data_IF_300019959403
#
_entry.id   IF_300019959403
#
_cell.length_a   1.000
_cell.length_b   1.000
_cell.length_c   1.000
_cell.angle_alpha   90.00
_cell.angle_beta   90.00
_cell.angle_gamma   90.00
#
_symmetry.space_group_name_H-M   'P 1'
#
loop_
_entity.id
_entity.type
_entity.pdbx_description
1 polymer ?
#
# COMPACT_ATOMS: atom_id res chain seq x y z
N UNK A 1 33.33 -58.05 17.90
CA UNK A 1 34.12 -57.24 16.96
C UNK A 1 33.55 -57.49 15.47
N UNK A 2 32.22 -58.00 15.04
CA UNK A 2 32.12 -58.25 13.56
C UNK A 2 30.51 -57.44 13.01
N UNK A 3 29.90 -56.73 13.55
CA UNK A 3 28.62 -56.08 13.66
C UNK A 3 28.83 -54.16 13.35
N UNK A 4 30.19 -53.99 13.69
CA UNK A 4 30.16 -52.62 13.96
C UNK A 4 30.91 -52.61 12.51
N UNK A 5 31.88 -53.43 11.59
CA UNK A 5 32.17 -53.09 10.71
C UNK A 5 31.35 -52.85 9.40
N UNK A 6 30.41 -53.56 9.50
CA UNK A 6 28.99 -53.63 8.35
C UNK A 6 27.91 -52.37 8.82
N UNK A 7 28.23 -51.89 9.69
CA UNK A 7 27.40 -50.36 9.90
C UNK A 7 27.94 -49.12 9.48
N UNK A 8 29.40 -49.24 9.80
CA UNK A 8 30.30 -48.32 8.58
C UNK A 8 30.22 -48.18 7.27
N UNK A 9 30.44 -49.70 6.84
CA UNK A 9 30.78 -49.93 5.37
C UNK A 9 28.67 -49.59 4.83
N UNK A 10 28.05 -49.65 4.96
CA UNK A 10 26.60 -48.85 4.90
C UNK A 10 26.38 -47.81 4.76
N UNK A 11 26.75 -47.05 6.39
CA UNK A 11 26.69 -45.59 5.96
C UNK A 11 27.55 -45.00 5.20
N UNK A 12 28.95 -45.52 4.65
CA UNK A 12 29.84 -44.92 3.31
C UNK A 12 29.30 -45.36 2.29
N UNK A 13 28.98 -46.00 1.98
CA UNK A 13 27.85 -46.80 0.76
C UNK A 13 26.46 -45.73 0.45
N UNK A 14 25.84 -45.34 1.85
CA UNK A 14 25.14 -44.44 1.92
C UNK A 14 25.63 -42.95 0.97
N UNK A 15 26.14 -42.50 2.15
CA UNK A 15 26.96 -41.14 1.65
C UNK A 15 27.65 -41.13 0.07
N UNK A 16 28.53 -41.91 -0.52
CA UNK A 16 28.64 -42.37 -1.86
C UNK A 16 27.81 -42.50 -2.89
N UNK A 17 26.52 -43.26 -2.50
CA UNK A 17 25.47 -43.14 -3.42
C UNK A 17 24.83 -41.84 -3.55
N UNK A 18 24.67 -40.88 -2.81
CA UNK A 18 24.34 -39.44 -2.87
C UNK A 18 25.37 -38.99 -3.61
N UNK A 19 26.82 -38.51 -2.98
CA UNK A 19 27.30 -37.82 -3.58
C UNK A 19 27.66 -38.38 -4.81
N UNK A 20 27.12 -39.21 -5.98
CA UNK A 20 26.94 -39.90 -7.56
C UNK A 20 26.09 -39.46 -7.97
N UNK A 21 25.06 -38.83 -7.11
CA UNK A 21 23.70 -38.22 -7.92
C UNK A 21 23.55 -36.97 -8.57
N UNK A 22 24.70 -35.98 -8.45
CA UNK A 22 24.94 -35.24 -8.57
C UNK A 22 25.64 -34.50 -9.65
N UNK A 23 25.96 -35.89 -10.47
CA UNK A 23 27.01 -35.66 -11.97
C UNK A 23 25.99 -35.39 -12.96
N UNK A 24 24.95 -35.80 -12.77
CA UNK A 24 23.77 -36.32 -14.18
C UNK A 24 22.30 -35.36 -14.11
N UNK A 25 22.27 -34.59 -13.13
CA UNK A 25 21.07 -33.67 -12.80
C UNK A 25 20.88 -32.38 -13.89
N UNK A 26 20.26 -32.23 -14.92
CA UNK A 26 20.29 -31.44 -15.74
C UNK A 26 19.57 -29.84 -15.05
N UNK A 27 20.28 -29.19 -14.93
CA UNK A 27 19.84 -27.48 -14.57
C UNK A 27 18.48 -27.24 -14.23
N UNK A 28 18.18 -27.44 -15.81
CA UNK A 28 16.47 -27.26 -15.51
C UNK A 28 15.73 -27.92 -14.51
N UNK A 29 16.04 -29.41 -14.49
CA UNK A 29 15.29 -30.34 -13.69
C UNK A 29 15.43 -30.05 -12.09
N UNK A 30 17.63 -29.72 -11.64
CA UNK A 30 17.60 -28.82 -10.25
C UNK A 30 16.44 -27.39 -10.27
N UNK A 31 16.41 -26.80 -11.05
CA UNK A 31 15.66 -25.73 -10.74
C UNK A 31 14.03 -25.30 -10.45
N UNK A 32 13.60 -26.82 -11.86
CA UNK A 32 12.38 -27.17 -11.47
C UNK A 32 11.84 -27.58 -10.16
N UNK A 33 13.08 -28.68 -9.58
CA UNK A 33 12.15 -29.33 -8.81
C UNK A 33 12.58 -28.33 -7.35
N UNK A 34 13.20 -27.74 -7.48
CA UNK A 34 13.43 -26.26 -5.85
C UNK A 34 12.51 -25.52 -6.38
N UNK A 35 11.68 -25.10 -7.53
CA UNK A 35 10.36 -24.36 -7.18
C UNK A 35 9.25 -25.02 -7.23
N UNK A 36 9.19 -26.77 -7.31
CA UNK A 36 8.56 -26.97 -6.82
C UNK A 36 8.14 -27.21 -5.54
N UNK A 37 9.43 -27.72 -4.87
CA UNK A 37 9.49 -27.10 -3.23
C UNK A 37 8.90 -26.48 -1.86
N UNK A 38 9.37 -25.14 -2.94
CA UNK A 38 9.14 -23.56 -2.40
C UNK A 38 7.82 -23.63 -2.75
N UNK A 39 7.14 -23.96 -3.97
CA UNK A 39 5.93 -23.47 -3.97
C UNK A 39 5.12 -24.73 -2.74
N UNK A 40 4.95 -25.54 -3.24
CA UNK A 40 4.36 -26.25 -1.96
C UNK A 40 4.39 -26.18 -0.79
N UNK A 41 5.75 -25.85 -0.52
CA UNK A 41 5.54 -25.28 1.22
C UNK A 41 5.16 -24.11 1.56
N UNK A 42 4.95 -22.67 0.44
CA UNK A 42 5.19 -21.57 0.49
C UNK A 42 3.92 -20.76 -0.14
N UNK A 43 3.46 -21.30 -1.10
CA UNK A 43 2.45 -20.68 -1.61
C UNK A 43 0.80 -21.44 -1.50
N UNK A 44 0.72 -22.16 -1.28
CA UNK A 44 -0.47 -22.78 -0.25
C UNK A 44 -0.84 -22.37 0.73
N UNK A 45 -0.27 -21.93 1.55
CA UNK A 45 -0.70 -21.70 2.53
C UNK A 45 -2.00 -20.38 3.21
N UNK A 46 -2.21 -19.32 1.98
CA UNK A 46 -2.96 -18.36 2.09
C UNK A 46 -4.14 -17.78 1.61
N UNK A 47 -4.23 -18.75 0.61
CA UNK A 47 -5.32 -18.38 -0.42
C UNK A 47 -6.30 -19.83 -1.01
N UNK A 48 -7.67 -18.81 -1.16
CA UNK A 48 -8.66 -20.39 -1.59
C UNK A 48 -8.14 -20.50 -3.26
N UNK A 49 -7.71 -19.28 -4.06
CA UNK A 49 -7.03 -19.19 -5.36
C UNK A 49 -5.66 -19.19 -5.28
N UNK A 50 -4.96 -20.75 -5.43
CA UNK A 50 -3.67 -20.82 -5.66
C UNK A 50 -2.93 -21.02 -7.10
N UNK A 51 -2.62 -19.57 -7.47
CA UNK A 51 -1.68 -18.65 -8.60
C UNK A 51 -0.67 -18.72 -8.75
N UNK A 52 0.12 -18.98 -10.11
CA UNK A 52 1.61 -18.67 -9.94
C UNK A 52 1.61 -18.26 -11.52
N UNK A 53 2.50 -17.14 -11.11
CA UNK A 53 2.87 -16.57 -12.34
C UNK A 53 4.18 -16.96 -12.43
N UNK A 54 4.28 -17.60 -13.89
CA UNK A 54 6.05 -17.94 -14.27
C UNK A 54 6.50 -16.88 -15.26
N UNK A 55 7.56 -16.30 -14.60
CA UNK A 55 8.50 -15.29 -15.62
C UNK A 55 9.39 -15.76 -16.14
N UNK A 56 9.89 -16.44 -17.49
CA UNK A 56 10.93 -17.19 -17.86
C UNK A 56 11.43 -17.19 -19.23
N UNK A 57 12.35 -17.05 -19.47
CA UNK A 57 12.50 -17.20 -20.97
C UNK A 57 12.13 -18.69 -21.98
N UNK A 58 12.09 -18.33 -23.09
CA UNK A 58 11.36 -19.61 -23.71
C UNK A 58 12.19 -20.56 -23.55
N UNK A 59 11.69 -21.79 -23.19
CA UNK A 59 12.32 -23.21 -23.16
C UNK A 59 12.75 -22.98 -21.72
N UNK A 60 12.69 -22.60 -20.51
CA UNK A 60 13.49 -22.72 -19.21
C UNK A 60 12.04 -22.70 -18.45
N UNK A 61 12.39 -23.93 -17.33
CA UNK A 61 11.01 -24.61 -16.60
C UNK A 61 10.15 -24.92 -17.65
N UNK A 62 10.23 -25.57 -18.43
CA UNK A 62 9.08 -26.82 -19.09
C UNK A 62 9.05 -27.76 -18.45
N UNK A 63 9.57 -28.42 -17.24
CA UNK A 63 9.56 -29.18 -16.46
C UNK A 63 8.49 -29.38 -15.28
N UNK A 64 8.69 -27.66 -15.21
CA UNK A 64 7.93 -27.61 -13.64
C UNK A 64 6.52 -27.48 -13.84
N UNK A 65 6.20 -28.19 -12.45
CA UNK A 65 4.82 -28.30 -12.55
C UNK A 65 4.23 -28.17 -10.86
N UNK A 66 2.87 -27.57 -11.07
CA UNK A 66 2.56 -27.79 -10.05
C UNK A 66 1.00 -28.03 -9.26
N UNK A 67 0.61 -28.99 -9.42
CA UNK A 67 -0.77 -29.89 -9.34
C UNK A 67 -1.80 -29.39 -8.77
N UNK A 68 -1.65 -28.17 -7.77
CA UNK A 68 -2.56 -27.95 -7.07
C UNK A 68 -2.33 -26.11 -7.29
N UNK A 69 -2.14 -25.78 -8.43
CA UNK A 69 -1.77 -24.48 -8.71
C UNK A 69 -2.33 -24.17 -10.62
N UNK A 70 -3.23 -22.93 -10.66
CA UNK A 70 -3.37 -22.21 -11.79
C UNK A 70 -2.10 -21.75 -12.29
N UNK A 71 -1.43 -21.86 -13.54
CA UNK A 71 -0.35 -21.63 -13.92
C UNK A 71 -0.67 -20.42 -14.70
N UNK A 72 -0.04 -18.90 -14.92
CA UNK A 72 -0.01 -17.92 -15.75
C UNK A 72 1.65 -17.90 -16.26
N UNK A 73 1.62 -18.53 -17.66
CA UNK A 73 3.17 -18.31 -18.02
C UNK A 73 3.52 -16.62 -18.68
N UNK A 74 4.17 -16.07 -18.36
CA UNK A 74 5.28 -15.05 -19.47
C UNK A 74 6.25 -15.46 -19.99
N UNK A 75 6.06 -15.88 -21.40
CA UNK A 75 7.79 -15.57 -22.18
C UNK A 75 8.32 -14.44 -22.27
N UNK A 76 9.13 -14.38 -21.09
CA UNK A 76 10.61 -13.00 -22.05
C UNK A 76 11.30 -13.29 -23.11
N UNK A 77 11.00 -12.74 -23.99
CA UNK A 77 11.88 -12.12 -25.40
C UNK A 77 12.82 -10.58 -25.38
N UNK A 78 13.35 -11.33 -24.50
CA UNK A 78 14.44 -9.79 -24.36
C UNK A 78 15.81 -10.45 -25.28
N UNK A 79 15.72 -9.56 -26.60
CA UNK A 79 16.76 -9.38 -27.25
C UNK A 79 17.96 -8.97 -26.54
N UNK A 80 19.19 -9.27 -27.09
CA UNK A 80 20.46 -9.23 -26.50
C UNK A 80 21.17 -8.26 -25.57
N UNK A 81 20.42 -7.06 -25.64
CA UNK A 81 20.89 -5.85 -24.82
C UNK A 81 19.46 -4.91 -24.22
N UNK A 82 18.19 -5.41 -24.13
CA UNK A 82 17.32 -4.95 -23.65
C UNK A 82 16.52 -5.52 -22.78
N UNK A 83 15.48 -4.73 -21.55
CA UNK A 83 14.48 -5.74 -21.51
C UNK A 83 13.49 -5.28 -22.12
N UNK A 84 12.09 -6.53 -22.21
CA UNK A 84 11.66 -6.78 -22.90
C UNK A 84 10.06 -5.71 -22.00
N UNK A 85 10.08 -4.73 -23.17
CA UNK A 85 8.94 -3.55 -22.80
C UNK A 85 7.82 -4.11 -22.29
N UNK A 86 6.88 -4.82 -23.19
CA UNK A 86 5.87 -5.61 -23.23
C UNK A 86 5.50 -6.43 -22.13
N UNK A 87 6.98 -6.94 -20.94
CA UNK A 87 6.78 -7.63 -19.82
C UNK A 87 5.70 -6.49 -18.72
N UNK A 88 5.44 -5.78 -18.55
CA UNK A 88 4.68 -5.10 -17.99
C UNK A 88 2.99 -5.22 -18.76
N UNK A 89 2.92 -5.03 -19.18
CA UNK A 89 1.54 -5.41 -19.96
C UNK A 89 1.13 -6.99 -19.56
N UNK A 90 2.20 -8.22 -19.67
CA UNK A 90 1.78 -9.33 -19.36
C UNK A 90 1.84 -9.76 -17.82
N UNK A 91 2.45 -9.12 -16.76
CA UNK A 91 2.61 -9.23 -15.50
C UNK A 91 1.26 -8.22 -15.01
N UNK A 92 0.68 -7.24 -15.33
CA UNK A 92 -1.09 -7.07 -15.14
C UNK A 92 -1.84 -7.45 -15.16
N UNK A 93 -1.89 -8.55 -16.89
CA UNK A 93 -2.71 -9.63 -16.76
C UNK A 93 -2.36 -10.46 -15.67
N UNK A 94 -1.63 -10.91 -14.93
CA UNK A 94 -1.28 -11.74 -13.84
C UNK A 94 -2.04 -11.26 -12.36
N UNK A 95 -1.55 -9.47 -12.64
CA UNK A 95 -2.22 -9.02 -11.34
C UNK A 95 -4.15 -9.24 -11.51
N UNK A 96 -4.63 -8.84 -12.48
CA UNK A 96 -6.00 -9.25 -12.79
C UNK A 96 -6.65 -10.92 -12.45
N UNK A 97 -5.64 -11.37 -12.79
CA UNK A 97 -6.13 -12.81 -12.53
C UNK A 97 -5.20 -13.11 -10.96
N UNK A 98 -5.37 -12.35 -9.90
CA UNK A 98 -4.70 -12.41 -8.68
C UNK A 98 -3.69 -13.32 -8.51
N UNK A 99 -2.64 -13.43 -9.61
CA UNK A 99 -1.71 -13.92 -9.09
C UNK A 99 -0.41 -13.99 -8.84
N UNK A 100 -0.50 -13.45 -7.77
CA UNK A 100 0.15 -12.46 -7.22
C UNK A 100 1.85 -13.37 -6.69
N UNK A 101 2.06 -14.73 -6.78
CA UNK A 101 3.28 -15.23 -6.39
C UNK A 101 3.87 -15.55 -8.06
N UNK A 102 4.80 -15.52 -7.82
CA UNK A 102 5.98 -15.24 -8.90
C UNK A 102 7.27 -16.15 -9.25
N UNK A 103 7.38 -17.03 -9.73
CA UNK A 103 8.48 -17.66 -10.22
C UNK A 103 9.54 -17.32 -11.16
N UNK A 104 10.60 -16.84 -11.03
CA UNK A 104 11.52 -16.00 -12.11
C UNK A 104 12.53 -16.35 -12.56
N UNK A 105 13.00 -16.59 -13.69
CA UNK A 105 13.91 -17.39 -14.09
C UNK A 105 14.36 -17.05 -15.61
N UNK A 106 14.67 -16.01 -15.78
CA UNK A 106 15.12 -14.91 -17.25
C UNK A 106 16.46 -14.71 -17.10
N UNK A 107 17.14 -14.62 -18.45
CA UNK A 107 18.52 -14.07 -18.28
C UNK A 107 18.96 -12.35 -18.31
N UNK A 108 18.31 -11.72 -17.82
CA UNK A 108 18.27 -10.35 -17.03
C UNK A 108 17.09 -10.49 -16.13
N UNK A 109 17.77 -11.04 -14.98
CA UNK A 109 16.98 -10.94 -13.92
C UNK A 109 16.34 -9.60 -13.10
N UNK A 110 16.97 -8.31 -13.49
CA UNK A 110 17.04 -6.90 -12.75
C UNK A 110 15.97 -6.54 -13.88
N UNK A 111 15.38 -7.38 -15.17
CA UNK A 111 14.44 -6.71 -15.94
C UNK A 111 13.08 -6.69 -15.57
N UNK A 112 12.96 -7.87 -14.33
CA UNK A 112 11.28 -8.00 -13.66
C UNK A 112 10.80 -7.06 -12.31
N UNK A 113 11.78 -6.24 -11.80
CA UNK A 113 11.19 -5.56 -10.57
C UNK A 113 10.61 -4.46 -11.44
N UNK A 114 11.40 -3.89 -11.84
CA UNK A 114 11.08 -2.15 -13.27
C UNK A 114 9.55 -2.86 -13.14
N UNK A 115 9.29 -3.61 -14.19
CA UNK A 115 8.43 -4.28 -15.26
C UNK A 115 6.91 -4.37 -14.21
N UNK A 116 7.59 -5.12 -13.10
CA UNK A 116 6.36 -5.74 -12.04
C UNK A 116 5.86 -3.99 -11.37
N UNK A 117 6.78 -3.00 -11.10
CA UNK A 117 6.33 -2.06 -10.46
C UNK A 117 5.41 -1.30 -11.46
N UNK A 118 5.98 -1.06 -12.67
CA UNK A 118 5.25 -0.44 -13.74
C UNK A 118 3.64 -1.11 -13.86
N UNK A 119 3.68 -2.17 -13.95
CA UNK A 119 2.31 -2.74 -13.97
C UNK A 119 1.14 -2.35 -12.58
N UNK A 120 1.99 -2.47 -11.60
CA UNK A 120 1.41 -2.42 -9.98
C UNK A 120 0.80 -0.68 -10.49
N UNK A 121 2.22 0.00 -10.79
CA UNK A 121 1.21 1.54 -10.97
C UNK A 121 0.74 2.36 -11.54
N UNK A 122 0.57 1.52 -13.09
CA UNK A 122 -0.20 1.46 -14.08
C UNK A 122 -1.41 0.44 -14.54
N UNK A 123 -2.00 0.10 -13.30
CA UNK A 123 -3.20 -0.94 -13.47
C UNK A 123 -4.22 -0.58 -11.90
N UNK A 124 -5.63 -0.60 -12.18
CA UNK A 124 -6.23 -0.41 -10.99
C UNK A 124 -6.92 -1.63 -10.35
N UNK A 125 -6.01 -2.47 -10.47
CA UNK A 125 -5.95 -3.96 -9.61
C UNK A 125 -5.52 -3.75 -8.44
N UNK A 126 -6.25 -4.77 -7.86
CA UNK A 126 -5.67 -5.17 -6.27
C UNK A 126 -4.16 -5.27 -6.32
N UNK A 127 -3.71 -4.75 -5.36
CA UNK A 127 -1.97 -4.49 -5.13
C UNK A 127 -2.08 -5.53 -3.77
N UNK A 128 -1.76 -6.67 -4.33
CA UNK A 128 -1.61 -7.87 -3.71
C UNK A 128 0.23 -7.74 -3.07
N UNK A 129 0.58 -8.62 -1.67
CA UNK A 129 1.40 -8.34 -1.46
C UNK A 129 2.23 -9.83 -1.85
N UNK A 130 3.32 -9.77 -2.80
CA UNK A 130 3.64 -10.50 -3.23
C UNK A 130 4.98 -11.66 -3.09
N UNK A 131 4.85 -12.54 -3.52
CA UNK A 131 5.81 -13.75 -2.87
C UNK A 131 6.58 -13.90 -4.45
N UNK A 132 7.99 -13.76 -4.79
CA UNK A 132 8.69 -13.70 -5.67
C UNK A 132 10.13 -14.83 -5.46
N UNK A 133 10.24 -15.28 -5.85
CA UNK A 133 11.61 -16.52 -6.25
C UNK A 133 12.21 -16.19 -7.51
N UNK A 134 13.38 -15.64 -7.24
CA UNK A 134 14.15 -15.61 -8.46
C UNK A 134 15.23 -17.12 -8.27
N UNK A 135 15.07 -17.61 -9.65
CA UNK A 135 16.26 -19.00 -9.68
C UNK A 135 17.43 -18.73 -10.36
N UNK A 136 18.17 -19.06 -10.40
CA UNK A 136 19.70 -19.19 -11.05
C UNK A 136 19.58 -19.27 -12.73
N UNK A 137 19.96 -18.78 -13.72
CA UNK A 137 20.24 -18.90 -15.33
C UNK A 137 21.56 -19.64 -15.27
N UNK A 138 21.68 -20.57 -16.17
CA UNK A 138 22.68 -21.22 -16.78
C UNK A 138 24.18 -20.40 -17.47
N UNK A 139 23.86 -19.46 -16.81
CA UNK A 139 25.26 -18.63 -17.53
C UNK A 139 26.50 -18.52 -16.37
N UNK A 140 27.43 -18.55 -16.59
CA UNK A 140 28.67 -18.56 -15.62
C UNK A 140 29.26 -17.22 -15.34
N UNK A 141 28.38 -16.46 -16.29
CA UNK A 141 28.80 -14.45 -15.81
C UNK A 141 27.89 -14.24 -14.73
N UNK A 142 26.96 -14.87 -14.64
CA UNK A 142 25.68 -14.08 -13.72
C UNK A 142 25.75 -15.41 -12.37
N UNK A 143 26.72 -15.70 -11.54
CA UNK A 143 26.69 -16.57 -10.78
C UNK A 143 26.31 -15.74 -9.38
N UNK A 144 26.35 -14.64 -9.20
CA UNK A 144 25.90 -13.78 -7.92
C UNK A 144 25.71 -12.63 -9.05
N UNK A 145 24.60 -12.25 -9.26
CA UNK A 145 22.54 -11.34 -9.45
C UNK A 145 22.46 -10.77 -8.77
N UNK A 146 22.68 -11.04 -7.17
CA UNK A 146 21.53 -11.22 -6.16
C UNK A 146 22.06 -9.42 -5.36
N UNK A 147 22.96 -9.33 -5.24
CA UNK A 147 23.65 -8.29 -4.87
C UNK A 147 22.73 -6.86 -5.32
N UNK A 148 23.42 -7.16 -6.95
CA UNK A 148 22.28 -5.69 -7.46
C UNK A 148 20.98 -5.86 -7.26
N UNK A 149 20.33 -7.18 -7.86
CA UNK A 149 18.88 -7.22 -8.25
C UNK A 149 18.22 -6.74 -6.32
N UNK A 150 18.90 -6.65 -5.23
CA UNK A 150 18.06 -6.51 -4.28
C UNK A 150 18.57 -5.48 -3.52
N UNK A 151 19.43 -4.31 -4.72
CA UNK A 151 19.99 -2.75 -4.14
C UNK A 151 19.16 -1.73 -4.78
N UNK A 152 18.27 -2.46 -5.65
CA UNK A 152 17.06 -1.63 -6.66
C UNK A 152 15.71 -1.06 -5.36
N UNK A 153 15.13 0.03 -5.75
CA UNK A 153 14.26 0.94 -4.70
C UNK A 153 13.24 -0.12 -4.37
N UNK A 154 12.28 -0.58 -5.89
CA UNK A 154 11.51 -1.46 -5.83
C UNK A 154 11.69 -2.90 -4.87
N UNK A 155 12.81 -2.70 -4.20
CA UNK A 155 12.94 -4.40 -3.01
C UNK A 155 12.69 -3.19 -1.86
N UNK A 156 12.31 -2.28 -1.69
CA UNK A 156 11.84 -1.38 -0.16
C UNK A 156 10.50 -1.71 -0.17
N UNK A 157 9.44 -2.02 -0.87
CA UNK A 157 8.01 -2.11 -0.60
C UNK A 157 7.50 -3.62 -0.34
N UNK A 158 8.96 -4.54 -0.91
CA UNK A 158 8.28 -5.76 -1.28
C UNK A 158 9.29 -6.69 0.06
N UNK A 159 8.62 -7.10 1.22
CA UNK A 159 9.60 -7.98 2.02
C UNK A 159 9.50 -9.36 1.51
N UNK A 160 9.18 -9.86 0.50
CA UNK A 160 9.18 -11.03 -0.08
C UNK A 160 9.52 -12.00 -1.34
N UNK A 161 10.87 -11.70 -0.87
CA UNK A 161 11.98 -11.82 -2.45
C UNK A 161 12.76 -12.69 -2.12
N UNK A 162 13.23 -13.81 -2.92
CA UNK A 162 13.76 -14.73 -2.56
C UNK A 162 14.98 -14.86 -4.09
N UNK A 163 16.40 -14.93 -3.24
CA UNK A 163 17.63 -15.04 -5.01
C UNK A 163 18.50 -16.31 -4.71
N UNK A 164 18.30 -17.25 -5.88
CA UNK A 164 18.76 -18.41 -5.64
C UNK A 164 19.56 -18.40 -6.31
N UNK A 165 20.93 -18.04 -5.67
CA UNK A 165 22.61 -18.19 -6.40
C UNK A 165 23.03 -20.12 -6.42
N UNK A 166 24.13 -20.03 -7.45
CA UNK A 166 24.93 -21.45 -7.50
C UNK A 166 26.18 -21.25 -6.81
N UNK A 167 26.28 -22.28 -6.12
CA UNK A 167 27.60 -22.20 -5.02
C UNK A 167 28.61 -22.39 -5.61
N UNK A 168 29.54 -21.23 -6.14
CA UNK A 168 30.70 -21.68 -6.62
C UNK A 168 31.85 -22.48 -5.45
N UNK A 169 31.41 -22.67 -4.13
CA UNK A 169 32.75 -22.81 -3.24
C UNK A 169 32.21 -24.21 -2.27
N UNK A 170 30.76 -24.78 -2.69
CA UNK A 170 30.30 -26.04 -1.58
C UNK A 170 29.60 -26.97 -3.33
N UNK A 171 30.42 -27.97 -3.54
CA UNK A 171 30.09 -28.96 -4.14
C UNK A 171 29.00 -29.78 -4.05
N UNK A 172 28.74 -29.72 -2.34
CA UNK A 172 27.43 -30.61 -1.57
C UNK A 172 26.53 -30.06 -1.71
N UNK A 173 26.55 -28.53 -1.68
CA UNK A 173 25.41 -28.09 -1.45
C UNK A 173 25.55 -26.83 -2.89
N UNK A 174 24.43 -27.24 -3.79
CA UNK A 174 24.57 -26.94 -5.11
C UNK A 174 23.93 -24.97 -4.88
N UNK A 175 23.04 -24.95 -4.66
CA UNK A 175 22.06 -23.68 -4.22
C UNK A 175 22.32 -23.00 -3.13
N UNK A 176 22.68 -21.89 -2.82
CA UNK A 176 22.15 -20.73 -1.66
C UNK A 176 21.18 -20.03 -2.14
N UNK A 177 20.58 -19.42 -0.67
CA UNK A 177 19.13 -18.77 -0.39
C UNK A 177 19.40 -17.70 0.00
N UNK A 178 18.83 -16.69 -0.97
CA UNK A 178 19.32 -15.40 -0.11
C UNK A 178 17.63 -15.14 -0.09
N UNK A 179 17.87 -13.61 0.87
CA UNK A 179 16.19 -12.79 0.87
C UNK A 179 16.93 -11.20 0.90
N UNK A 180 16.04 -10.36 0.41
CA UNK A 180 16.32 -9.04 0.63
C UNK A 180 16.45 -8.65 1.87
N UNK A 181 17.20 -7.51 2.37
CA UNK A 181 17.14 -7.11 3.99
C UNK A 181 16.33 -5.75 3.35
N UNK A 182 14.71 -6.27 4.18
CA UNK A 182 14.12 -4.80 4.65
C UNK A 182 13.98 -4.23 5.18
N UNK A 183 14.82 -4.61 6.13
CA UNK A 183 14.74 -3.67 7.49
C UNK A 183 15.57 -2.32 7.36
N UNK A 184 16.14 -2.12 6.46
CA UNK A 184 17.15 -0.79 6.02
C UNK A 184 16.48 -0.35 4.77
N UNK A 185 16.43 0.62 4.03
CA UNK A 185 16.34 1.49 3.22
C UNK A 185 17.17 1.67 1.94
N UNK A 186 17.07 1.44 1.16
CA UNK A 186 17.94 0.74 -0.41
C UNK A 186 19.37 1.82 -0.02
N UNK A 187 18.72 3.08 0.13
CA UNK A 187 19.63 4.79 -0.30
C UNK A 187 20.45 4.64 1.48
N UNK A 188 20.30 3.80 2.71
CA UNK A 188 20.99 3.96 3.91
C UNK A 188 22.30 3.55 3.98
N UNK A 189 23.67 3.80 4.02
CA UNK A 189 24.45 3.81 4.28
C UNK A 189 24.40 2.54 4.77
N UNK A 190 26.12 1.48 4.56
CA UNK A 190 26.46 0.30 5.48
C UNK A 190 24.79 -0.93 4.99
N UNK A 191 24.16 -0.57 4.34
CA UNK A 191 23.28 -1.54 3.84
C UNK A 191 23.85 -2.84 3.52
N UNK A 192 23.72 -4.00 3.95
CA UNK A 192 23.69 -5.28 3.21
C UNK A 192 22.44 -5.61 2.10
N UNK A 193 22.45 -5.97 0.88
CA UNK A 193 21.08 -5.54 0.13
C UNK A 193 20.38 -7.44 0.08
N UNK A 194 21.44 -8.30 0.31
CA UNK A 194 20.99 -9.89 0.38
C UNK A 194 21.55 -10.42 1.88
N UNK A 195 20.53 -11.02 2.23
CA UNK A 195 20.82 -11.85 3.82
C UNK A 195 20.59 -13.74 3.21
N UNK A 196 21.83 -13.93 3.85
CA UNK A 196 21.59 -15.59 3.83
C UNK A 196 20.32 -16.25 4.34
N UNK A 197 19.95 -17.33 3.68
CA UNK A 197 19.03 -17.75 4.60
C UNK A 197 19.21 -19.22 4.97
N UNK A 198 19.42 -20.05 3.29
CA UNK A 198 19.48 -21.85 3.94
C UNK A 198 20.46 -22.12 2.42
N UNK A 199 20.77 -23.45 2.39
CA UNK A 199 21.19 -24.12 1.38
C UNK A 199 20.43 -25.46 1.04
N UNK A 200 20.31 -25.22 -0.50
CA UNK A 200 19.25 -26.70 -0.34
C UNK A 200 20.22 -27.44 -1.45
N UNK A 201 19.79 -28.49 -1.80
CA UNK A 201 20.40 -30.18 -2.27
C UNK A 201 19.07 -31.02 -2.64
N UNK A 202 18.92 -31.29 -4.44
CA UNK A 202 18.19 -32.04 -4.66
C UNK A 202 17.36 -33.53 -4.17
N UNK A 203 18.64 -34.02 -3.29
CA UNK A 203 18.50 -35.22 -2.61
C UNK A 203 18.03 -35.32 -1.01
N UNK A 204 18.32 -33.93 -0.37
CA UNK A 204 18.28 -33.73 0.72
C UNK A 204 17.60 -33.22 1.15
N UNK A 205 17.00 -31.63 0.45
CA UNK A 205 16.38 -30.80 0.55
C UNK A 205 17.03 -29.90 0.95
N UNK A 206 16.32 -28.64 2.22
CA UNK A 206 16.94 -28.09 2.37
C UNK A 206 17.75 -28.07 3.83
N UNK A 207 18.91 -27.36 3.98
CA UNK A 207 20.09 -27.94 5.02
C UNK A 207 19.79 -27.86 6.27
N UNK A 208 19.36 -26.51 6.75
CA UNK A 208 18.76 -25.71 7.68
C UNK A 208 17.35 -25.84 7.88
N UNK A 209 16.56 -26.01 6.95
CA UNK A 209 15.02 -26.29 7.21
C UNK A 209 14.58 -24.60 7.61
N UNK A 210 15.12 -23.89 7.32
CA UNK A 210 14.52 -22.47 8.06
C UNK A 210 13.82 -22.16 7.12
N UNK A 211 12.85 -20.82 7.27
CA UNK A 211 11.75 -20.66 7.03
C UNK A 211 11.81 -19.62 5.75
N UNK A 212 12.09 -19.56 4.76
CA UNK A 212 12.33 -18.55 3.65
C UNK A 212 11.50 -17.44 3.28
N UNK A 213 10.40 -17.24 3.92
CA UNK A 213 9.39 -16.36 4.09
C UNK A 213 9.09 -16.04 5.08
N UNK A 214 10.50 -15.27 6.19
CA UNK A 214 10.08 -14.75 7.31
C UNK A 214 9.13 -13.41 7.14
N UNK A 215 8.23 -13.69 8.40
CA UNK A 215 7.56 -12.50 8.40
C UNK A 215 8.70 -11.69 9.17
N UNK A 216 8.76 -10.55 8.06
CA UNK A 216 9.53 -9.58 8.16
C UNK A 216 8.55 -8.06 8.65
N UNK A 217 7.72 -8.31 8.79
CA UNK A 217 6.39 -7.13 9.31
C UNK A 217 6.45 -7.12 10.57
N UNK A 218 6.40 -8.79 10.67
CA UNK A 218 6.10 -8.41 12.67
C UNK A 218 7.65 -7.95 13.20
N UNK A 219 8.55 -7.39 13.07
CA UNK A 219 9.69 -6.67 13.51
C UNK A 219 10.06 -6.09 12.59
N UNK A 220 10.30 -4.70 12.55
CA UNK A 220 11.06 -3.80 10.87
C UNK A 220 12.16 -3.51 11.65
N UNK A 221 12.77 -4.04 12.73
CA UNK A 221 14.31 -3.42 13.04
C UNK A 221 14.85 -2.43 13.07
N UNK A 222 13.79 -1.35 13.71
CA UNK A 222 13.93 0.23 13.50
C UNK A 222 14.13 1.06 11.95
N UNK A 223 13.70 -0.02 11.09
CA UNK A 223 13.23 0.78 9.83
C UNK A 223 12.93 1.89 9.83
N UNK A 224 13.26 2.76 8.78
CA UNK A 224 12.50 4.05 8.71
C UNK A 224 11.46 4.36 7.92
N UNK A 225 10.15 4.08 8.12
CA UNK A 225 8.68 4.65 7.54
C UNK A 225 8.37 6.01 8.21
N UNK A 226 8.47 6.52 6.36
CA UNK A 226 8.14 7.97 6.25
C UNK A 226 6.85 8.12 5.69
N UNK A 227 6.81 8.84 6.83
CA UNK A 227 5.22 9.58 6.82
C UNK A 227 4.93 10.68 6.53
N UNK A 228 4.26 11.12 5.38
CA UNK A 228 4.06 12.21 4.93
C UNK A 228 2.82 12.65 5.94
N UNK A 229 2.61 14.22 6.13
CA UNK A 229 1.92 14.86 6.91
C UNK A 229 1.34 15.79 6.55
N UNK A 230 -0.28 15.99 6.47
CA UNK A 230 -0.88 17.12 5.55
C UNK A 230 -1.41 18.09 7.28
N UNK A 231 -0.74 19.45 7.45
CA UNK A 231 -1.03 20.39 8.82
C UNK A 231 -2.79 20.13 8.62
N UNK A 232 -3.36 19.46 9.53
CA UNK A 232 -5.00 19.36 9.43
C UNK A 232 -5.49 19.09 10.99
N UNK A 233 -5.16 19.93 11.85
CA UNK A 233 -5.38 19.50 13.20
C UNK A 233 -7.15 18.97 13.59
N UNK A 234 -7.52 18.44 14.39
CA UNK A 234 -6.57 17.74 15.33
C UNK A 234 -5.82 16.54 14.53
N UNK A 235 -6.15 16.02 13.12
CA UNK A 235 -5.75 14.96 12.90
C UNK A 235 -3.94 14.68 12.37
N UNK A 236 -3.34 16.07 12.15
CA UNK A 236 -2.31 15.91 11.89
C UNK A 236 -1.59 17.31 11.39
N UNK A 237 -0.16 17.35 11.96
CA UNK A 237 0.63 18.61 12.05
C UNK A 237 2.17 17.78 11.35
N UNK A 238 2.63 18.77 10.94
CA UNK A 238 4.03 18.38 10.17
C UNK A 238 5.26 19.18 10.92
N UNK A 239 5.05 20.14 12.05
CA UNK A 239 5.87 20.77 12.96
C UNK A 239 4.72 21.07 14.27
N UNK A 240 4.93 20.57 15.31
CA UNK A 240 5.90 19.25 15.56
C UNK A 240 4.59 18.06 14.50
N UNK A 241 5.63 16.76 14.66
CA UNK A 241 4.91 15.98 13.75
C UNK A 241 3.84 15.29 15.30
N UNK A 242 2.85 15.42 15.00
CA UNK A 242 1.84 15.29 16.31
C UNK A 242 0.50 14.79 15.91
N UNK A 243 -0.59 14.55 16.23
CA UNK A 243 -1.79 14.35 15.63
C UNK A 243 -2.68 13.36 16.00
N UNK A 244 -3.74 12.91 15.91
CA UNK A 244 -4.23 11.83 16.67
C UNK A 244 -4.14 10.48 15.43
N UNK A 245 -3.93 11.14 13.95
CA UNK A 245 -3.45 9.46 12.88
C UNK A 245 -1.70 9.65 12.99
N UNK A 246 -1.17 11.22 13.42
CA UNK A 246 0.34 10.68 13.92
C UNK A 246 0.53 9.62 14.44
N UNK A 247 -0.27 9.70 15.93
CA UNK A 247 -0.06 8.70 16.84
C UNK A 247 -0.19 7.61 16.40
N UNK A 248 -1.32 7.16 15.86
CA UNK A 248 -1.91 5.79 14.94
C UNK A 248 -0.77 5.19 14.79
N UNK A 249 0.06 6.23 13.97
CA UNK A 249 1.43 5.44 13.49
C UNK A 249 2.52 5.44 14.03
N UNK A 250 2.27 5.64 15.19
CA UNK A 250 3.74 6.12 16.14
C UNK A 250 3.34 4.84 16.82
N UNK A 251 2.03 4.18 17.11
CA UNK A 251 1.90 3.59 17.85
C UNK A 251 2.32 1.99 16.91
N UNK A 252 1.44 1.93 15.87
CA UNK A 252 2.04 1.21 14.78
C UNK A 252 3.78 0.50 15.33
N UNK A 253 4.49 1.48 15.38
CA UNK A 253 5.91 1.46 15.08
C UNK A 253 6.55 1.26 16.53
N UNK A 254 5.72 1.22 17.77
CA UNK A 254 5.75 0.80 19.14
C UNK A 254 5.90 -0.44 18.56
N UNK A 255 4.89 -0.77 18.20
CA UNK A 255 4.37 -2.40 18.30
C UNK A 255 4.91 -2.98 17.45
N UNK A 256 5.81 -2.52 16.23
CA UNK A 256 6.63 -3.31 14.98
C UNK A 256 8.04 -3.05 14.79
N UNK A 257 8.16 -2.02 15.85
CA UNK A 257 9.71 -1.96 16.53
C UNK A 257 10.76 -1.17 15.12
N UNK A 258 9.58 -0.27 14.19
CA UNK A 258 10.09 0.96 13.64
C UNK A 258 10.39 2.24 13.86
N UNK A 259 10.73 3.22 12.82
CA UNK A 259 11.23 4.59 13.55
C UNK A 259 10.25 5.10 12.30
N UNK A 260 9.74 6.50 12.96
CA UNK A 260 8.44 7.40 12.10
C UNK A 260 9.73 8.70 11.68
N UNK A 261 9.42 8.47 10.46
CA UNK A 261 10.39 10.35 9.54
C UNK A 261 9.45 10.79 8.85
N UNK A 262 9.19 12.18 9.42
CA UNK A 262 8.46 12.93 8.66
C UNK A 262 8.74 13.31 7.34
N UNK A 263 8.20 13.14 6.35
CA UNK A 263 7.96 14.21 5.19
C UNK A 263 7.07 15.01 4.83
N UNK A 264 7.40 16.42 4.11
CA UNK A 264 6.18 17.32 3.61
C UNK A 264 7.06 18.25 3.29
N UNK A 265 6.34 18.23 1.82
CA UNK A 265 6.69 19.28 0.58
C UNK A 265 6.26 20.52 0.52
N UNK A 266 5.13 20.82 1.06
CA UNK A 266 4.00 22.09 1.05
C UNK A 266 2.82 21.98 0.70
N UNK A 267 2.75 20.83 -0.25
CA UNK A 267 1.65 20.77 -1.46
C UNK A 267 0.15 20.21 -0.74
N UNK A 268 0.17 19.73 0.52
CA UNK A 268 -0.64 19.12 1.00
C UNK A 268 -1.00 18.03 0.95
N UNK A 269 -2.49 17.66 0.49
CA UNK A 269 -2.89 16.37 -0.36
C UNK A 269 -2.11 16.50 -1.61
N UNK A 270 -1.95 17.06 -2.73
CA UNK A 270 -1.45 17.25 -3.65
C UNK A 270 -1.98 16.05 -4.85
N UNK A 271 -1.66 16.03 -5.98
CA UNK A 271 -2.01 15.41 -7.18
C UNK A 271 -1.11 14.65 -7.59
N UNK A 272 -1.01 13.39 -9.01
CA UNK A 272 -0.55 12.55 -9.43
C UNK A 272 -0.94 13.14 -11.19
N UNK A 273 0.55 13.43 -11.51
CA UNK A 273 0.62 13.66 -12.93
C UNK A 273 0.98 12.52 -13.78
N UNK A 274 0.08 11.76 -14.79
CA UNK A 274 -0.17 10.60 -15.38
C UNK A 274 1.18 10.46 -16.23
N UNK A 275 0.90 12.10 -17.38
CA UNK A 275 1.90 12.00 -17.97
C UNK A 275 3.54 11.54 -18.13
N UNK A 276 3.71 12.24 -17.20
CA UNK A 276 4.97 12.83 -16.67
C UNK A 276 5.44 11.11 -15.18
N UNK A 277 4.37 10.67 -15.36
CA UNK A 277 4.83 9.50 -13.61
C UNK A 277 5.51 10.10 -12.53
N UNK A 278 4.80 11.56 -12.20
CA UNK A 278 5.12 12.57 -11.08
C UNK A 278 4.09 12.54 -10.44
N UNK A 279 4.52 13.45 -9.34
CA UNK A 279 3.13 13.81 -8.53
C UNK A 279 4.02 14.76 -7.26
N UNK A 280 2.48 15.48 -6.66
CA UNK A 280 3.37 16.64 -5.44
C UNK A 280 2.31 15.93 -4.29
N UNK A 281 2.75 16.59 -3.38
CA UNK A 281 1.86 16.75 -2.26
C UNK A 281 1.83 15.12 -1.86
N UNK A 282 0.83 14.73 -0.71
CA UNK A 282 1.05 13.66 -0.35
C UNK A 282 0.63 12.38 -1.23
N UNK A 283 -0.15 12.68 -2.10
CA UNK A 283 -0.64 11.44 -2.93
C UNK A 283 0.68 11.37 -3.80
N UNK A 284 0.74 12.08 -4.45
CA UNK A 284 2.17 12.48 -5.15
C UNK A 284 3.66 11.80 -4.54
N UNK A 285 3.70 11.84 -3.48
CA UNK A 285 5.01 11.50 -2.54
C UNK A 285 4.60 10.02 -2.27
N UNK A 286 3.29 9.28 -2.45
CA UNK A 286 2.86 8.00 -1.92
C UNK A 286 3.12 7.62 -3.14
N UNK A 287 2.72 7.85 -3.88
CA UNK A 287 3.30 7.53 -5.86
C UNK A 287 4.48 6.84 -6.43
N UNK A 288 5.08 7.90 -5.67
CA UNK A 288 6.47 8.39 -6.22
C UNK A 288 7.28 7.72 -5.04
N UNK A 289 6.95 7.31 -4.32
CA UNK A 289 7.66 5.97 -3.17
C UNK A 289 8.75 6.73 -2.72
N UNK A 290 8.52 8.35 -2.19
CA UNK A 290 8.98 9.30 -1.55
C UNK A 290 8.49 9.24 -0.10
N UNK A 291 7.09 8.70 -0.08
CA UNK A 291 6.61 8.49 1.49
C UNK A 291 5.57 6.96 1.47
N UNK A 292 5.73 6.38 2.77
CA UNK A 292 5.39 5.05 2.96
C UNK A 292 3.87 5.26 3.55
N UNK A 293 3.62 5.95 4.33
CA UNK A 293 2.84 6.67 4.98
C UNK A 293 1.96 7.76 4.69
N UNK A 294 0.29 8.13 4.42
CA UNK A 294 -0.03 9.19 4.02
C UNK A 294 -1.13 9.26 5.52
N UNK A 295 -1.06 10.70 6.35
CA UNK A 295 -1.77 10.66 7.27
C UNK A 295 -2.42 12.23 7.07
N UNK A 296 -3.50 13.08 7.68
CA UNK A 296 -4.16 14.12 6.79
C UNK A 296 -5.81 14.25 6.26
N UNK A 297 -6.54 13.35 7.50
CA UNK A 297 -8.14 13.26 7.33
C UNK A 297 -8.24 12.96 5.99
N UNK A 298 -7.78 11.94 5.55
CA UNK A 298 -7.72 11.27 3.99
C UNK A 298 -8.98 10.10 4.27
N UNK A 299 -10.09 10.89 3.42
CA UNK A 299 -11.46 10.15 2.81
C UNK A 299 -10.97 9.31 1.50
N UNK A 300 -11.82 8.31 1.20
CA UNK A 300 -11.43 7.65 -0.17
C UNK A 300 -12.14 8.53 -1.08
N UNK A 301 -11.16 8.94 -1.86
CA UNK A 301 -11.39 9.85 -3.03
C UNK A 301 -10.99 8.98 -4.42
N UNK A 302 -12.20 8.80 -5.18
CA UNK A 302 -12.25 8.15 -6.37
C UNK A 302 -10.91 8.58 -7.18
N UNK A 303 -10.50 9.58 -7.58
CA UNK A 303 -9.52 10.29 -7.76
C UNK A 303 -8.06 9.69 -7.65
N UNK A 304 -7.89 9.09 -6.20
CA UNK A 304 -6.72 8.66 -6.13
C UNK A 304 -6.63 7.12 -6.17
N UNK A 305 -7.49 6.22 -5.77
CA UNK A 305 -7.56 4.91 -5.84
C UNK A 305 -6.81 4.45 -6.85
N UNK A 306 -6.61 5.39 -8.28
CA UNK A 306 -5.85 4.21 -9.08
C UNK A 306 -4.37 4.31 -9.18
N UNK A 307 -3.99 5.03 -8.26
CA UNK A 307 -2.22 5.49 -7.67
C UNK A 307 -1.90 4.99 -6.18
N UNK A 308 -2.93 4.91 -5.76
CA UNK A 308 -2.35 4.55 -4.10
C UNK A 308 -3.67 3.65 -3.46
N UNK A 309 -3.21 2.56 -2.39
CA UNK A 309 -4.19 2.13 -1.82
C UNK A 309 -4.48 3.30 -0.23
N UNK A 310 -5.96 2.59 0.03
CA UNK A 310 -6.24 3.14 1.40
C UNK A 310 -6.44 2.19 2.00
N UNK A 311 -5.93 2.19 3.81
CA UNK A 311 -6.27 1.86 4.65
C UNK A 311 -7.96 1.58 4.46
N UNK A 312 -8.47 0.58 6.14
CA UNK A 312 -9.69 0.42 6.19
C UNK A 312 -10.18 1.82 6.81
N UNK A 313 -11.55 2.28 6.84
CA UNK A 313 -12.04 3.74 7.58
C UNK A 313 -11.72 3.49 9.18
N UNK A 314 -11.17 4.24 9.73
CA UNK A 314 -11.28 4.06 11.25
C UNK A 314 -12.32 5.11 11.74
N UNK A 315 -12.54 6.40 10.94
CA UNK A 315 -13.67 7.21 11.05
C UNK A 315 -14.56 7.55 10.07
N UNK A 316 -16.00 7.24 10.49
CA UNK A 316 -17.39 7.69 9.39
C UNK A 316 -16.95 9.45 9.32
N UNK A 317 -17.56 10.02 8.27
CA UNK A 317 -17.47 11.38 7.68
C UNK A 317 -18.72 11.93 7.52
N UNK A 318 -19.21 13.00 7.39
CA UNK A 318 -20.12 13.48 6.65
C UNK A 318 -20.09 15.20 5.91
N UNK A 319 -20.53 15.65 5.16
CA UNK A 319 -20.91 16.82 4.38
C UNK A 319 -21.68 17.55 5.01
N UNK A 320 -21.27 18.72 6.17
CA UNK A 320 -21.98 19.57 6.78
C UNK A 320 -22.40 21.10 6.58
N UNK A 321 -23.80 21.49 6.05
CA UNK A 321 -22.67 23.13 6.12
C UNK A 321 -23.08 23.85 7.87
N UNK A 322 -21.80 24.61 7.57
CA UNK A 322 -22.08 25.10 9.01
C UNK A 322 -22.45 26.46 8.76
N UNK A 323 -23.15 27.42 9.83
CA UNK A 323 -23.32 28.84 9.28
C UNK A 323 -23.20 29.03 10.67
N UNK A 324 -23.03 30.61 10.61
CA UNK A 324 -22.95 31.29 11.93
C UNK A 324 -23.73 31.59 12.64
N UNK A 325 -23.42 31.27 13.87
CA UNK A 325 -24.57 31.19 14.98
C UNK A 325 -25.83 32.52 15.05
N UNK A 326 -26.87 32.47 15.04
CA UNK A 326 -27.82 32.96 15.09
C UNK A 326 -27.50 34.60 16.11
N UNK A 327 -27.62 35.27 15.50
CA UNK A 327 -27.56 36.64 16.30
C UNK A 327 -29.11 36.94 16.97
N UNK A 328 -28.90 37.34 18.37
CA UNK A 328 -30.38 37.39 19.27
C UNK A 328 -30.61 38.73 18.59
N UNK A 329 -31.83 38.82 17.89
CA UNK A 329 -32.13 40.28 17.90
C UNK A 329 -32.78 41.17 19.15
N UNK A 330 -31.80 42.39 19.89
CA UNK A 330 -32.79 42.87 20.76
C UNK A 330 -34.35 43.15 20.92
N UNK A 331 -34.33 42.30 22.69
CA UNK A 331 -35.79 42.30 22.76
C UNK A 331 -36.61 43.21 22.39
N UNK A 332 -36.38 44.79 22.00
CA UNK A 332 -36.85 46.23 21.77
C UNK A 332 -37.71 45.74 20.37
N UNK A 333 -37.07 44.60 19.18
CA UNK A 333 -37.98 44.60 18.07
C UNK A 333 -39.28 43.83 18.20
N UNK A 334 -39.26 42.62 18.94
CA UNK A 334 -40.12 41.84 19.64
C UNK A 334 -41.58 42.07 19.51
N UNK A 335 -41.89 43.62 20.08
CA UNK A 335 -43.11 43.57 20.26
C UNK A 335 -43.49 44.24 18.35
N UNK A 336 -42.65 45.09 17.70
CA UNK A 336 -42.57 45.28 16.18
C UNK A 336 -42.75 44.02 15.31
N UNK A 337 -41.80 42.82 15.11
CA UNK A 337 -41.43 42.00 14.27
C UNK A 337 -42.39 41.05 14.22
N UNK A 338 -43.66 40.78 14.65
CA UNK A 338 -44.92 39.81 14.54
C UNK A 338 -46.05 40.39 13.36
N UNK A 339 -45.71 41.88 13.23
CA UNK A 339 -46.98 42.37 12.14
C UNK A 339 -45.59 43.10 11.26
N UNK A 340 -46.03 43.03 9.49
CA UNK A 340 -45.78 43.90 8.70
C UNK A 340 -45.94 45.95 9.00
N UNK A 341 -45.02 46.61 8.79
CA UNK A 341 -44.93 47.75 9.03
C UNK A 341 -46.63 48.62 7.85
N UNK A 342 -47.03 47.99 6.97
CA UNK A 342 -48.14 48.36 6.50
C UNK A 342 -49.24 48.18 8.06
N UNK A 343 -49.40 47.10 8.72
CA UNK A 343 -50.21 47.02 9.46
C UNK A 343 -50.27 48.28 10.64
N UNK A 344 -48.95 48.31 11.28
CA UNK A 344 -48.97 49.35 12.18
C UNK A 344 -49.50 50.84 11.63
N UNK A 345 -48.63 51.00 10.41
CA UNK A 345 -49.36 52.25 9.58
C UNK A 345 -50.77 52.24 9.64
N UNK A 346 -51.72 51.54 9.49
CA UNK A 346 -53.11 51.42 8.87
C UNK A 346 -53.64 51.62 10.94
N UNK A 347 -53.09 50.62 11.65
CA UNK A 347 -53.38 51.02 13.38
C UNK A 347 -53.09 52.01 13.35
N UNK A 348 -52.13 53.26 13.37
CA UNK A 348 -52.14 54.46 13.26
C UNK A 348 -52.53 55.49 12.86
N UNK A 349 -53.15 55.13 11.46
CA UNK A 349 -54.08 55.92 10.19
C UNK A 349 -55.77 55.22 11.21
N UNK A 350 -56.24 54.61 11.91
CA UNK A 350 -57.39 54.23 12.58
C UNK A 350 -57.67 54.50 14.08
N UNK A 351 -56.23 55.20 14.57
CA UNK A 351 -56.19 55.49 15.69
C UNK A 351 -56.47 57.26 15.88
N UNK A 352 -55.91 57.71 14.50
CA UNK A 352 -55.77 59.34 14.20
C UNK A 352 -57.11 59.41 13.96
N UNK A 353 -57.94 58.83 12.82
CA UNK A 353 -59.26 58.65 12.13
C UNK A 353 -60.66 58.56 13.16
N UNK A 354 -60.27 58.09 14.07
CA UNK A 354 -61.33 57.63 15.25
C UNK A 354 -61.06 58.79 16.42
N UNK A 355 -59.84 59.26 16.56
CA UNK A 355 -60.19 60.45 16.97
C UNK A 355 -60.42 62.00 16.54
N UNK A 356 -59.88 61.83 15.57
CA UNK A 356 -60.72 63.12 14.80
C UNK A 356 -62.29 63.01 14.67
N UNK A 357 -62.82 61.45 14.74
CA UNK A 357 -64.17 61.21 14.19
C UNK A 357 -64.85 61.59 15.36
N UNK A 358 -64.55 61.09 16.41
CA UNK A 358 -64.89 61.63 18.28
C UNK A 358 -64.85 62.96 18.31
N UNK A 359 -63.97 63.83 18.07
CA UNK A 359 -63.76 65.19 18.23
C UNK A 359 -64.82 66.19 17.58
N UNK A 360 -65.01 65.53 16.36
CA UNK A 360 -66.07 66.21 15.09
C UNK A 360 -67.53 65.63 16.04
N UNK A 361 -67.98 64.52 15.77
CA UNK A 361 -69.03 64.14 16.63
C UNK A 361 -69.11 64.75 18.16
N UNK A 362 -67.93 64.75 19.50
CA UNK A 362 -68.49 66.14 20.20
C UNK A 362 -68.97 67.19 19.75
N UNK A 363 -67.88 67.79 18.76
CA UNK A 363 -68.24 68.83 18.79
C UNK A 363 -69.59 69.55 18.34
N UNK A 364 -69.95 68.66 17.32
CA UNK A 364 -71.37 68.55 16.81
C UNK A 364 -72.49 68.10 18.18
N UNK A 365 -72.14 67.56 18.47
CA UNK A 365 -73.19 67.48 19.35
C UNK A 365 -73.26 68.32 20.56
N UNK A 366 -72.16 68.99 20.78
CA UNK A 366 -72.69 70.28 22.01
C UNK A 366 -72.60 71.26 20.96
N UNK A 367 -72.74 71.72 19.89
CA UNK A 367 -73.31 72.67 18.93
C UNK A 367 -74.62 72.45 18.91
N UNK A 368 -75.39 71.49 18.51
CA UNK A 368 -76.79 70.39 18.27
C UNK A 368 -77.33 70.97 19.92
N UNK A 369 -76.95 70.34 20.70
CA UNK A 369 -77.79 69.94 22.00
C UNK A 369 -76.74 70.85 23.21
N UNK A 370 -76.59 72.36 23.38
CA UNK A 370 -76.24 73.39 24.12
C UNK A 370 -76.46 72.82 26.20
N UNK A 371 -77.76 72.29 25.94
CA UNK A 371 -78.04 71.30 27.42
C UNK A 371 -76.74 70.78 28.04
N UNK A 372 -76.21 70.29 27.15
CA UNK A 372 -75.04 69.43 27.79
C UNK A 372 -73.71 69.94 27.83
N UNK A 373 -73.52 70.90 27.48
CA UNK A 373 -72.61 71.74 27.37
C UNK A 373 -72.75 72.33 29.05
N UNK A 374 -73.50 72.61 29.76
CA UNK A 374 -73.82 73.31 30.87
C UNK A 374 -73.29 72.59 31.95
N UNK A 375 -73.25 71.05 31.75
CA UNK A 375 -72.87 70.49 33.37
C UNK A 375 -71.43 69.82 33.35
N UNK A 376 -70.85 70.44 32.46
CA UNK A 376 -69.04 69.72 32.95
C UNK A 376 -68.49 71.49 33.21
#
# INVERSE_FOLDING_TARGET
>A
MRNFFLISFLLILTNLMQISCYEDIEHEELTSRLAEEIAEKYFSIDTQNTCITIVADLGVLQKFSAVNFSLVRISSNSPNDSCDTSMAEFIATSLREKCARYIVQIARPECFLPAWFEAIKNTIFERHNPKIIYLPVNDQENSSYGDALLATNETNISPNILVIENSEEEEEWPLKIYTNNFHQLVHEPERSPKIYLDDWHPSVGFRYGVNLFPDKMRNLQQKTLRLFTVPYVPYSNNDPIDGSEVRMVKEFCNVFNCKVEGVYDGMQWGEVYKENRTGIGQVGALYTENADIGVGANTYWLEYWPYIDFSDCYLGGAVVMIAPKPQVLGGWLTPFLPFPMDLWLLVMGVVIASAVGLYLLTNLTMKVSPSLAKKT
#
